data_IF_272799494490
#
_entry.id   IF_272799494490
#
_cell.length_a   1.000
_cell.length_b   1.000
_cell.length_c   1.000
_cell.angle_alpha   90.00
_cell.angle_beta   90.00
_cell.angle_gamma   90.00
#
_symmetry.space_group_name_H-M   'P 1'
#
loop_
_entity.id
_entity.type
_entity.pdbx_description
1 polymer ?
#
# COMPACT_ATOMS: atom_id res chain seq x y z
N UNK A 1 -14.53 -18.31 3.90
CA UNK A 1 -15.47 -17.10 3.88
C UNK A 1 -14.58 -15.69 3.16
N UNK A 2 -13.19 -15.89 3.78
CA UNK A 2 -12.08 -14.09 3.38
C UNK A 2 -12.02 -14.13 2.00
N UNK A 3 -11.62 -15.67 1.08
CA UNK A 3 -11.09 -15.52 -0.09
C UNK A 3 -12.46 -14.92 -0.67
N UNK A 4 -13.63 -15.40 -0.82
CA UNK A 4 -14.75 -14.59 -1.27
C UNK A 4 -14.94 -13.30 -0.90
N UNK A 5 -14.53 -12.36 -0.37
CA UNK A 5 -14.91 -10.99 0.35
C UNK A 5 -13.00 -10.72 -1.08
N UNK A 6 -12.24 -10.78 -0.47
CA UNK A 6 -11.37 -10.66 -1.75
C UNK A 6 -10.61 -10.25 -2.72
N UNK A 7 -11.50 -12.01 -3.47
CA UNK A 7 -12.04 -11.56 -5.11
C UNK A 7 -13.05 -10.71 -5.02
N UNK A 8 -14.36 -10.25 -4.34
CA UNK A 8 -15.63 -9.66 -4.98
C UNK A 8 -14.72 -7.96 -4.63
N UNK A 9 -13.74 -7.75 -3.61
CA UNK A 9 -13.48 -6.56 -3.54
C UNK A 9 -12.34 -6.26 -4.84
N UNK A 10 -11.14 -6.82 -5.38
CA UNK A 10 -10.62 -7.41 -6.18
C UNK A 10 -11.53 -7.32 -7.70
N UNK A 11 -12.72 -7.68 -7.81
CA UNK A 11 -13.41 -7.60 -8.92
C UNK A 11 -13.74 -6.31 -9.07
N UNK A 12 -14.23 -5.12 -7.98
CA UNK A 12 -14.72 -4.14 -7.91
C UNK A 12 -13.54 -2.80 -7.96
N UNK A 13 -11.99 -3.09 -8.26
CA UNK A 13 -11.32 -2.56 -8.01
C UNK A 13 -11.03 -1.53 -8.88
N UNK A 14 -11.41 -0.99 -10.41
CA UNK A 14 -11.37 0.24 -11.20
C UNK A 14 -12.57 0.97 -10.92
N UNK A 15 -13.23 0.89 -9.68
CA UNK A 15 -14.25 1.96 -9.31
C UNK A 15 -13.94 2.55 -7.84
N UNK A 16 -13.13 1.60 -6.91
CA UNK A 16 -13.00 2.00 -5.75
C UNK A 16 -11.58 3.11 -5.68
N UNK A 17 -12.31 4.57 -5.02
CA UNK A 17 -11.69 5.72 -4.62
C UNK A 17 -10.95 5.41 -3.38
N UNK A 18 -11.22 5.03 -2.25
CA UNK A 18 -10.69 4.67 -1.24
C UNK A 18 -10.23 3.55 -0.57
N UNK A 19 -9.34 2.64 -0.78
CA UNK A 19 -9.36 1.20 -0.03
C UNK A 19 -8.22 1.18 1.36
N UNK A 20 -8.68 0.56 2.48
CA UNK A 20 -7.98 0.85 3.58
C UNK A 20 -8.26 -0.66 4.47
N UNK A 21 -6.96 -1.34 4.07
CA UNK A 21 -6.81 -2.51 4.65
C UNK A 21 -6.38 -2.65 5.92
N UNK A 22 -7.02 -2.52 6.82
CA UNK A 22 -7.01 -3.00 8.24
C UNK A 22 -7.26 -4.84 8.69
N UNK A 23 -6.27 -5.43 9.18
CA UNK A 23 -6.05 -6.66 9.07
C UNK A 23 -5.24 -7.00 10.61
N UNK A 24 -5.84 -7.43 11.18
CA UNK A 24 -5.96 -8.37 12.58
C UNK A 24 -4.84 -9.79 12.47
N UNK A 25 -4.91 -10.08 13.66
CA UNK A 25 -3.92 -11.73 13.52
C UNK A 25 -4.34 -12.20 12.60
N UNK A 26 -5.39 -12.70 11.77
CA UNK A 26 -5.62 -13.65 11.15
C UNK A 26 -5.47 -13.21 9.53
N UNK A 27 -4.30 -13.88 9.60
CA UNK A 27 -3.14 -14.09 8.54
C UNK A 27 -3.77 -14.42 7.25
N UNK A 28 -4.80 -15.64 7.14
CA UNK A 28 -5.36 -15.95 6.06
C UNK A 28 -6.20 -15.03 4.99
N UNK A 29 -6.48 -14.02 5.58
CA UNK A 29 -7.37 -12.84 4.68
C UNK A 29 -6.01 -12.02 4.35
N UNK A 30 -4.75 -11.80 4.64
CA UNK A 30 -4.09 -10.89 4.06
C UNK A 30 -3.75 -11.78 2.61
N UNK A 31 -3.24 -12.91 2.47
CA UNK A 31 -2.90 -13.69 1.77
C UNK A 31 -3.37 -13.48 0.23
N UNK A 32 -4.65 -13.77 0.59
CA UNK A 32 -6.29 -13.69 -0.45
C UNK A 32 -6.32 -12.41 -1.06
N UNK A 33 -5.99 -11.70 -0.13
CA UNK A 33 -6.49 -10.27 -0.89
C UNK A 33 -5.68 -9.84 -1.47
N UNK A 34 -3.46 -9.86 -1.19
CA UNK A 34 -2.69 -9.75 -1.51
C UNK A 34 -2.35 -10.30 -2.83
N UNK A 35 -2.82 -11.67 -3.02
CA UNK A 35 -3.10 -12.47 -4.81
C UNK A 35 -3.52 -11.53 -5.82
N UNK A 36 -5.43 -11.43 -4.98
CA UNK A 36 -6.46 -10.83 -5.95
C UNK A 36 -6.01 -9.21 -6.27
N UNK A 37 -5.10 -8.72 -5.46
CA UNK A 37 -5.25 -7.59 -5.49
C UNK A 37 -3.25 -7.48 -6.69
N UNK A 38 -2.28 -8.36 -6.43
CA UNK A 38 -1.59 -8.51 -7.33
C UNK A 38 -2.12 -8.86 -8.99
N UNK A 39 -3.20 -9.35 -8.84
CA UNK A 39 -3.56 -9.93 -10.16
C UNK A 39 -4.57 -8.67 -10.76
N UNK A 40 -4.89 -7.88 -9.80
CA UNK A 40 -5.53 -6.87 -11.09
C UNK A 40 -4.93 -5.72 -11.63
N UNK A 41 -5.31 -5.47 -12.71
CA UNK A 41 -5.03 -4.37 -13.23
C UNK A 41 -4.32 -2.73 -12.07
N UNK A 42 -4.50 -1.91 -13.30
CA UNK A 42 -4.03 -0.51 -12.98
C UNK A 42 -5.26 0.47 -12.43
N UNK A 43 -4.97 0.40 -11.09
CA UNK A 43 -6.01 1.57 -10.14
C UNK A 43 -6.63 2.82 -10.62
N UNK A 44 -7.03 2.72 -11.39
CA UNK A 44 -7.16 4.10 -12.57
C UNK A 44 -7.91 5.37 -11.21
N UNK A 45 -8.74 5.17 -10.53
CA UNK A 45 -9.56 5.62 -10.00
C UNK A 45 -8.95 6.24 -8.39
N UNK A 46 -8.00 4.91 -7.95
CA UNK A 46 -7.52 4.67 -6.03
C UNK A 46 -7.17 5.78 -6.07
N UNK A 47 -7.32 7.00 -5.01
CA UNK A 47 -7.13 7.88 -4.42
C UNK A 47 -6.28 7.99 -3.24
N UNK A 48 -7.16 6.62 -2.23
CA UNK A 48 -6.20 6.71 -0.79
C UNK A 48 -6.11 5.39 -0.89
N UNK A 49 -5.05 4.85 0.05
CA UNK A 49 -4.53 3.85 0.33
C UNK A 49 -4.15 3.48 1.24
N UNK A 50 -5.07 2.57 2.44
CA UNK A 50 -4.03 2.11 3.79
C UNK A 50 -4.12 1.10 3.77
N UNK A 51 -2.65 0.81 4.26
CA UNK A 51 -1.96 -0.68 4.64
C UNK A 51 -1.71 -0.74 6.37
N UNK A 52 -2.81 -1.37 6.78
CA UNK A 52 -1.99 -1.33 8.31
C UNK A 52 -2.36 -3.25 8.87
N UNK A 53 -1.64 -3.90 8.76
CA UNK A 53 -1.20 -5.10 9.52
C UNK A 53 -0.70 -5.32 10.90
N UNK A 54 -1.25 -6.18 11.57
CA UNK A 54 -1.13 -6.36 13.30
C UNK A 54 0.48 -7.28 13.06
N UNK A 55 0.65 -8.09 12.48
CA UNK A 55 2.28 -8.73 11.92
C UNK A 55 2.13 -8.84 10.86
N UNK A 56 2.83 -8.73 10.04
CA UNK A 56 2.95 -8.90 8.41
C UNK A 56 4.45 -9.90 8.70
N UNK A 57 3.92 -10.81 7.85
CA UNK A 57 5.23 -11.62 7.72
C UNK A 57 6.49 -11.22 7.24
N UNK A 58 6.78 -10.18 6.44
CA UNK A 58 7.86 -9.33 6.11
C UNK A 58 7.28 -7.95 6.33
N UNK A 59 8.75 -6.92 6.15
CA UNK A 59 8.16 -5.48 6.30
C UNK A 59 8.11 -4.98 4.85
N UNK A 60 7.81 -6.02 3.85
CA UNK A 60 8.01 -5.79 2.29
C UNK A 60 6.30 -5.80 2.02
N UNK A 61 5.60 -4.68 1.52
CA UNK A 61 4.69 -4.58 1.04
C UNK A 61 4.39 -4.88 -0.51
N UNK A 62 3.25 -5.78 -0.42
CA UNK A 62 3.46 -6.82 -1.97
C UNK A 62 3.01 -5.87 -3.09
N UNK A 63 3.25 -6.36 -4.20
CA UNK A 63 2.92 -5.58 -5.66
C UNK A 63 1.55 -5.29 -5.39
N UNK A 64 0.93 -4.48 -5.65
CA UNK A 64 -0.75 -3.83 -5.77
C UNK A 64 -0.97 -3.23 -7.21
N UNK A 65 -2.10 -4.07 -7.53
CA UNK A 65 -3.01 -3.30 -8.91
C UNK A 65 -1.71 -3.27 -10.04
N UNK A 66 -1.16 -4.36 -10.57
CA UNK A 66 -0.05 -4.57 -11.73
C UNK A 66 0.98 -3.65 -11.28
N UNK A 67 1.50 -2.56 -10.28
CA UNK A 67 2.13 -1.71 -9.72
C UNK A 67 2.01 0.06 -9.94
N UNK A 68 0.69 0.02 -10.43
CA UNK A 68 0.05 1.07 -11.11
C UNK A 68 -1.08 1.91 -10.66
N UNK A 69 -0.89 3.12 -9.72
CA UNK A 69 -1.90 3.52 -8.85
C UNK A 69 -1.72 5.13 -9.22
N UNK A 70 -2.15 5.23 -10.51
CA UNK A 70 -1.81 6.84 -10.96
C UNK A 70 -2.18 7.75 -10.50
N UNK A 71 -3.83 7.57 -9.71
CA UNK A 71 -4.45 8.84 -8.98
C UNK A 71 -4.09 8.97 -7.69
N UNK A 72 -2.98 8.04 -7.18
CA UNK A 72 -2.70 7.56 -5.55
C UNK A 72 -2.14 9.23 -5.30
N UNK A 73 -3.01 9.88 -3.77
CA UNK A 73 -2.49 11.29 -3.33
C UNK A 73 -2.37 10.68 -2.34
N UNK A 74 -2.97 9.47 -1.39
CA UNK A 74 -3.15 9.50 0.20
C UNK A 74 -2.39 7.97 0.47
N UNK A 75 -1.23 8.16 1.02
CA UNK A 75 -0.46 6.64 0.96
C UNK A 75 -0.41 6.12 2.79
N UNK A 76 -1.23 5.70 3.50
CA UNK A 76 -0.45 5.16 4.83
C UNK A 76 -0.39 3.90 5.04
N UNK A 77 1.09 3.78 5.59
CA UNK A 77 1.75 2.38 5.89
C UNK A 77 2.23 1.86 7.12
N UNK A 78 1.50 0.93 7.84
CA UNK A 78 2.32 0.37 9.12
C UNK A 78 2.67 -0.90 9.09
N UNK A 79 4.19 -0.49 9.57
CA UNK A 79 5.01 -1.68 9.69
C UNK A 79 5.69 -2.36 8.18
N UNK A 80 5.47 -1.93 7.12
CA UNK A 80 6.04 -1.43 5.72
C UNK A 80 6.85 -0.73 5.10
N UNK A 81 8.15 -0.78 5.67
CA UNK A 81 9.46 -0.16 4.87
C UNK A 81 9.79 -0.33 3.68
N UNK A 82 9.39 -1.32 2.62
CA UNK A 82 9.83 -1.57 1.77
C UNK A 82 8.25 -1.55 0.28
N UNK A 83 8.31 -1.48 -0.54
CA UNK A 83 7.31 -1.86 -1.78
C UNK A 83 8.02 -1.90 -2.87
N UNK A 84 8.51 -2.70 -3.23
CA UNK A 84 9.52 -3.32 -4.71
C UNK A 84 7.93 -4.07 -5.56
N UNK A 85 8.38 -2.71 -6.53
CA UNK A 85 7.24 -2.94 -7.83
C UNK A 85 6.12 -2.30 -7.95
N UNK A 86 5.96 -1.46 -7.00
CA UNK A 86 4.91 -0.62 -6.91
C UNK A 86 5.45 1.11 -6.93
N UNK A 87 4.66 1.81 -7.57
CA UNK A 87 5.18 3.19 -8.06
C UNK A 87 3.86 4.42 -7.73
N UNK A 88 4.30 4.39 -6.25
CA UNK A 88 4.17 5.99 -5.58
C UNK A 88 4.34 7.34 -6.27
N UNK A 89 3.86 7.61 -7.39
CA UNK A 89 4.14 8.94 -7.74
C UNK A 89 2.86 9.94 -7.04
N UNK A 90 3.32 11.04 -7.27
CA UNK A 90 2.48 12.22 -7.11
C UNK A 90 1.26 12.17 -5.73
N UNK A 91 2.23 11.86 -4.66
CA UNK A 91 1.53 11.64 -3.40
C UNK A 91 1.62 12.90 -2.58
N UNK A 92 0.62 13.20 -2.35
CA UNK A 92 0.12 14.57 -1.22
C UNK A 92 0.16 14.33 0.54
N UNK A 93 0.07 12.96 0.64
CA UNK A 93 -0.43 12.91 2.12
C UNK A 93 0.54 11.26 2.32
N UNK A 94 1.63 11.47 3.35
CA UNK A 94 2.42 10.69 3.56
C UNK A 94 2.10 9.98 4.85
N UNK A 95 1.86 8.92 5.44
CA UNK A 95 1.97 8.25 6.39
C UNK A 95 2.50 6.70 6.73
N UNK A 96 3.67 6.88 7.78
CA UNK A 96 4.86 5.77 8.16
C UNK A 96 4.50 5.17 9.16
N UNK A 97 4.10 4.41 9.55
CA UNK A 97 3.66 4.02 11.08
C UNK A 97 4.18 2.70 11.43
N UNK A 98 4.94 2.74 12.79
CA UNK A 98 5.49 1.73 13.35
C UNK A 98 6.46 0.96 12.48
N UNK A 99 7.56 1.35 11.70
CA UNK A 99 8.63 0.75 10.65
C UNK A 99 9.68 -0.20 11.63
N UNK A 100 9.66 -1.64 11.29
CA UNK A 100 10.47 -1.56 11.75
C UNK A 100 12.03 -1.36 11.59
N UNK A 101 13.12 -1.28 13.02
CA UNK A 101 14.14 -0.64 13.20
C UNK A 101 15.18 -1.24 12.30
N UNK A 102 15.34 -2.86 11.96
CA UNK A 102 16.02 -3.67 11.38
C UNK A 102 15.94 -3.44 10.01
N UNK A 103 14.80 -2.84 9.63
CA UNK A 103 14.28 -2.96 7.88
C UNK A 103 13.83 -1.24 7.81
N UNK A 104 14.50 -0.78 8.03
CA UNK A 104 14.00 0.80 7.87
C UNK A 104 15.22 1.00 6.87
N UNK A 105 15.23 1.82 5.54
CA UNK A 105 15.80 2.64 4.56
C UNK A 105 16.68 3.01 5.01
N UNK A 106 17.43 3.95 4.15
CA UNK A 106 18.83 4.83 4.36
C UNK A 106 18.06 6.10 4.64
N UNK A 107 18.23 7.24 5.30
CA UNK A 107 18.17 8.57 4.88
C UNK A 107 18.30 8.95 3.30
N UNK A 108 19.21 8.31 2.66
CA UNK A 108 18.74 8.52 1.27
C UNK A 108 18.00 8.25 0.45
N UNK A 109 17.03 7.11 0.43
CA UNK A 109 16.39 6.14 0.04
C UNK A 109 15.22 6.88 0.55
N UNK A 110 14.53 7.28 1.64
CA UNK A 110 14.01 8.15 1.96
C UNK A 110 13.71 9.48 1.53
N UNK A 111 14.21 10.26 1.14
CA UNK A 111 14.57 11.39 0.47
C UNK A 111 14.38 10.97 -0.62
N UNK A 112 14.88 10.18 -1.54
CA UNK A 112 14.42 9.96 -3.06
C UNK A 112 13.05 9.56 -3.33
N UNK A 113 12.87 8.62 -2.59
CA UNK A 113 11.32 8.63 -1.78
C UNK A 113 10.33 9.58 -2.06
N UNK A 114 10.55 10.38 -1.07
CA UNK A 114 9.93 11.54 -1.27
C UNK A 114 10.03 12.42 -1.91
N UNK A 115 11.26 13.19 -2.65
CA UNK A 115 11.32 13.78 -4.09
C UNK A 115 10.84 12.85 -5.39
N UNK A 116 9.91 11.67 -5.58
CA UNK A 116 9.62 11.38 -6.35
C UNK A 116 7.93 12.00 -6.47
N UNK A 117 7.44 12.79 -5.16
CA UNK A 117 6.43 13.17 -4.90
C UNK A 117 6.30 14.79 -4.62
N UNK A 118 6.73 15.13 -5.75
CA UNK A 118 6.75 16.93 -5.62
C UNK A 118 5.38 17.45 -5.28
N UNK A 119 4.42 16.96 -4.99
CA UNK A 119 2.96 17.48 -4.42
C UNK A 119 2.74 17.32 -3.03
N UNK A 120 4.00 17.02 -2.41
CA UNK A 120 3.68 15.78 -0.95
C UNK A 120 3.64 17.75 -0.23
N UNK A 121 2.53 17.39 0.46
CA UNK A 121 1.98 18.51 1.35
C UNK A 121 1.84 17.99 3.22
N UNK A 122 1.48 17.09 3.30
CA UNK A 122 1.69 16.28 4.38
C UNK A 122 2.84 15.07 4.66
N UNK A 123 3.65 15.14 5.73
CA UNK A 123 4.20 14.02 6.16
C UNK A 123 4.35 13.11 7.64
N UNK A 124 3.53 12.57 7.70
CA UNK A 124 3.87 11.58 9.19
C UNK A 124 4.53 10.34 9.37
N UNK A 125 5.45 10.51 9.83
CA UNK A 125 6.30 9.24 10.57
C UNK A 125 6.45 8.99 12.31
#
# INVERSE_FOLDING_TARGET
MACRLAKSVASQYHRIRELHIVAGQTACVGDYLWAALRDAGPAQKLASLTVALSEPTTATLPKLFSGKTPCLRKLALHRFTRWPGNTFNNLTHISLHNQPASERCTLAQFLDFIGSSPLLEELYL
#
